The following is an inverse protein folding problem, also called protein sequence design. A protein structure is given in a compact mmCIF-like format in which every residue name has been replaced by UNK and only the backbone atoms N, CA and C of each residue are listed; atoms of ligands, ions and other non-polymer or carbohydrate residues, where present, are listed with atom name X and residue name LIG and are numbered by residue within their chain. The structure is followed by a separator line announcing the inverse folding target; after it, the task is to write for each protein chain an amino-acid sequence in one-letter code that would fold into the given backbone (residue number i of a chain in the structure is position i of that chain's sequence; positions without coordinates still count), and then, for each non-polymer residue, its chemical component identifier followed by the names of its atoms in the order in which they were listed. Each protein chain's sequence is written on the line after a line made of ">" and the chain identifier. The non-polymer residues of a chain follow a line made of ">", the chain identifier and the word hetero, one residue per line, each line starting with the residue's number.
data_IF_100867435199
#
_entry.id   IF_100867435199
#
_cell.length_a   1.000
_cell.length_b   1.000
_cell.length_c   1.000
_cell.angle_alpha   90.00
_cell.angle_beta   90.00
_cell.angle_gamma   90.00
#
_symmetry.space_group_name_H-M   'P 1'
#
loop_
_entity.id
_entity.type
_entity.pdbx_description
1 polymer ?
#
# COMPACT_ATOMS: atom_id res chain seq x y z
N UNK A 1 -3.43 27.04 32.02
CA UNK A 1 -3.50 27.29 33.07
C UNK A 1 -5.09 25.76 33.16
N UNK A 2 -6.10 27.15 32.01
CA UNK A 2 -7.27 26.10 32.05
C UNK A 2 -7.22 24.56 31.18
N UNK A 3 -6.37 25.07 30.21
CA UNK A 3 -6.48 23.42 29.35
C UNK A 3 -5.64 22.92 30.31
N UNK A 4 -4.67 22.41 31.22
CA UNK A 4 -4.79 21.35 31.87
C UNK A 4 -5.41 21.21 33.08
N UNK A 5 -6.54 21.91 33.86
CA UNK A 5 -7.38 21.67 34.74
C UNK A 5 -8.22 20.74 33.99
N UNK A 6 -8.60 21.64 32.81
CA UNK A 6 -9.95 20.63 32.22
C UNK A 6 -9.35 19.25 31.51
N UNK A 7 -7.99 19.02 30.88
CA UNK A 7 -7.98 17.85 30.67
C UNK A 7 -7.37 16.81 32.00
N UNK A 8 -7.18 17.79 33.27
CA UNK A 8 -7.26 16.76 34.66
C UNK A 8 -8.62 16.19 34.71
N UNK A 9 -9.67 16.91 34.61
CA UNK A 9 -11.15 16.29 35.40
C UNK A 9 -11.60 15.50 34.24
N UNK A 10 -11.21 16.36 32.79
CA UNK A 10 -12.06 15.53 31.32
C UNK A 10 -11.17 13.98 30.62
N UNK A 11 -9.91 14.02 31.34
CA UNK A 11 -9.27 13.54 30.63
C UNK A 11 -8.44 14.05 29.03
N UNK A 12 -7.06 12.98 28.31
CA UNK A 12 -7.17 13.40 27.18
C UNK A 12 -7.89 13.04 26.18
N UNK A 13 -7.88 13.36 25.07
CA UNK A 13 -8.38 12.88 23.75
C UNK A 13 -8.40 11.28 23.70
N UNK A 14 -7.04 10.91 24.39
CA UNK A 14 -6.56 10.00 24.34
C UNK A 14 -7.83 8.79 25.03
N UNK A 15 -7.43 9.50 26.22
CA UNK A 15 -8.16 8.53 27.25
C UNK A 15 -9.92 8.20 27.09
N UNK A 16 -10.37 9.41 26.34
CA UNK A 16 -11.55 9.46 25.89
C UNK A 16 -11.79 8.53 24.82
N UNK A 17 -10.96 8.30 23.87
CA UNK A 17 -11.25 7.23 22.92
C UNK A 17 -10.93 5.69 23.58
N UNK A 18 -10.30 5.71 24.14
CA UNK A 18 -9.98 4.51 24.95
C UNK A 18 -10.86 3.64 25.71
N UNK A 19 -11.24 5.05 26.36
CA UNK A 19 -12.84 4.24 27.65
C UNK A 19 -14.01 3.75 26.54
N UNK A 20 -14.00 4.23 24.97
CA UNK A 20 -15.36 3.89 23.82
C UNK A 20 -14.71 2.67 23.80
N UNK A 21 -13.57 2.34 23.26
CA UNK A 21 -12.80 1.16 22.72
C UNK A 21 -12.92 0.27 23.74
N UNK A 22 -12.28 0.56 25.53
CA UNK A 22 -12.39 -0.89 26.49
C UNK A 22 -13.28 -1.77 26.23
N UNK A 23 -14.85 -1.22 26.42
CA UNK A 23 -15.85 -2.35 26.15
C UNK A 23 -15.75 -3.33 25.41
N UNK A 24 -15.80 -3.01 24.39
CA UNK A 24 -15.33 -3.76 22.73
C UNK A 24 -14.03 -5.01 23.15
N UNK A 25 -12.46 -4.46 24.34
CA UNK A 25 -11.90 -5.23 24.31
C UNK A 25 -12.49 -5.83 25.52
N UNK A 26 -13.02 -5.87 26.53
CA UNK A 26 -13.81 -6.63 27.27
C UNK A 26 -14.69 -7.94 26.73
N UNK A 27 -15.23 -7.77 25.85
CA UNK A 27 -16.20 -8.28 24.96
C UNK A 27 -15.43 -9.62 24.26
N UNK A 28 -14.04 -9.14 23.56
CA UNK A 28 -13.28 -10.04 23.00
C UNK A 28 -12.49 -10.76 23.97
N UNK A 29 -12.28 -10.41 25.17
CA UNK A 29 -11.67 -11.34 25.89
C UNK A 29 -12.38 -11.96 26.35
N UNK A 30 -13.90 -11.93 26.81
CA UNK A 30 -15.03 -12.79 27.28
C UNK A 30 -14.86 -13.52 26.19
N UNK A 31 -15.04 -13.65 24.92
CA UNK A 31 -15.39 -14.34 23.61
C UNK A 31 -13.90 -15.29 23.23
N UNK A 32 -12.84 -14.60 23.54
CA UNK A 32 -11.71 -15.18 23.88
C UNK A 32 -11.23 -16.41 25.03
N UNK A 33 -11.80 -16.20 25.97
CA UNK A 33 -12.12 -17.38 27.09
C UNK A 33 -12.99 -18.06 26.67
N UNK A 34 -13.86 -18.30 26.21
CA UNK A 34 -14.55 -18.76 25.68
C UNK A 34 -14.14 -19.84 24.39
N UNK A 35 -13.73 -19.01 24.01
CA UNK A 35 -12.85 -19.58 22.65
C UNK A 35 -11.78 -20.73 23.03
N UNK A 36 -11.15 -20.52 24.12
CA UNK A 36 -10.24 -21.46 24.91
C UNK A 36 -10.49 -22.95 24.33
N UNK A 37 -11.70 -23.30 25.66
CA UNK A 37 -12.38 -24.26 25.63
C UNK A 37 -13.06 -25.08 24.37
N UNK A 38 -13.01 -24.41 23.02
CA UNK A 38 -13.55 -25.44 22.17
C UNK A 38 -12.51 -26.30 21.14
N UNK A 39 -13.22 -27.29 20.57
CA UNK A 39 -12.51 -28.18 20.14
C UNK A 39 -11.04 -27.49 18.66
N UNK A 40 -10.19 -27.58 18.38
CA UNK A 40 -9.53 -26.83 17.34
C UNK A 40 -10.59 -27.40 15.74
N UNK A 41 -11.29 -28.44 15.85
CA UNK A 41 -12.55 -28.01 14.51
C UNK A 41 -13.68 -27.35 14.85
N UNK A 42 -14.02 -26.64 15.77
CA UNK A 42 -14.34 -25.87 16.21
C UNK A 42 -14.39 -24.36 15.64
N UNK A 43 -12.98 -24.40 16.43
CA UNK A 43 -12.67 -23.35 16.50
C UNK A 43 -11.93 -22.94 14.95
N UNK A 44 -11.57 -23.85 14.16
CA UNK A 44 -11.35 -23.99 12.34
C UNK A 44 -12.66 -23.55 11.63
N UNK A 45 -13.70 -24.01 12.34
CA UNK A 45 -15.19 -23.53 11.78
C UNK A 45 -15.86 -22.11 11.75
N UNK A 46 -15.13 -21.56 12.71
CA UNK A 46 -15.76 -19.84 13.18
C UNK A 46 -15.68 -19.38 11.75
N UNK A 47 -14.60 -19.44 11.31
CA UNK A 47 -14.83 -18.51 9.55
C UNK A 47 -16.10 -18.88 9.03
N UNK A 48 -16.27 -20.06 9.20
CA UNK A 48 -17.82 -20.44 8.24
C UNK A 48 -18.66 -20.16 9.01
N UNK A 49 -18.89 -20.49 10.32
CA UNK A 49 -20.09 -19.88 11.09
C UNK A 49 -20.15 -18.43 10.84
N UNK A 50 -19.18 -17.40 10.93
CA UNK A 50 -19.53 -16.17 10.75
C UNK A 50 -19.86 -15.50 9.24
N UNK A 51 -18.73 -16.36 8.71
CA UNK A 51 -19.84 -16.37 7.21
C UNK A 51 -21.40 -16.39 6.64
N UNK A 52 -21.82 -17.07 7.75
CA UNK A 52 -23.53 -18.26 7.70
C UNK A 52 -23.46 -16.59 8.21
N UNK A 53 -23.56 -16.00 8.87
CA UNK A 53 -24.25 -15.12 9.91
C UNK A 53 -24.05 -13.98 9.19
N UNK A 54 -23.17 -13.86 8.13
CA UNK A 54 -23.27 -12.62 7.46
C UNK A 54 -24.61 -12.72 6.04
N UNK A 55 -24.29 -13.65 5.26
CA UNK A 55 -24.50 -14.31 4.60
C UNK A 55 -26.59 -14.12 4.79
N UNK A 56 -26.83 -14.49 5.77
CA UNK A 56 -28.20 -14.91 5.89
C UNK A 56 -28.68 -13.17 6.03
N UNK A 57 -27.66 -12.05 6.36
CA UNK A 57 -28.03 -10.95 7.01
C UNK A 57 -28.16 -10.20 5.24
N UNK A 58 -27.21 -10.67 4.37
CA UNK A 58 -26.83 -9.77 3.27
C UNK A 58 -27.83 -10.48 2.06
N UNK A 59 -27.97 -12.27 1.82
CA UNK A 59 -27.95 -12.66 1.00
C UNK A 59 -29.45 -11.82 0.04
N UNK A 60 -30.15 -11.29 0.44
CA UNK A 60 -31.40 -10.90 -0.66
C UNK A 60 -31.10 -9.50 -0.84
N UNK A 61 -30.34 -9.05 -0.64
CA UNK A 61 -29.53 -7.43 -0.97
C UNK A 61 -28.78 -7.96 -1.79
N UNK A 62 -27.79 -8.76 -1.45
CA UNK A 62 -27.16 -9.31 -2.96
C UNK A 62 -27.48 -9.76 -4.01
N UNK A 63 -28.48 -10.41 -4.14
CA UNK A 63 -29.96 -10.90 -4.91
C UNK A 63 -30.41 -10.03 -5.32
N UNK A 64 -31.02 -8.61 -5.04
CA UNK A 64 -31.00 -7.70 -5.63
C UNK A 64 -30.31 -6.61 -6.35
N UNK A 65 -28.87 -6.60 -5.75
CA UNK A 65 -28.21 -5.49 -6.54
C UNK A 65 -27.34 -6.65 -7.40
N UNK A 66 -27.52 -7.86 -7.32
CA UNK A 66 -27.11 -8.36 -8.88
C UNK A 66 -28.14 -8.57 -10.02
N UNK A 67 -29.13 -8.65 -9.58
CA UNK A 67 -30.70 -8.36 -10.43
C UNK A 67 -30.06 -6.75 -11.00
N UNK A 68 -30.25 -5.95 -10.42
CA UNK A 68 -30.30 -4.52 -11.16
C UNK A 68 -28.83 -4.09 -11.84
N UNK A 69 -27.86 -4.67 -11.33
CA UNK A 69 -26.51 -4.36 -12.08
C UNK A 69 -26.96 -5.50 -13.57
N UNK A 70 -27.56 -6.32 -13.71
CA UNK A 70 -27.79 -7.11 -14.93
C UNK A 70 -28.67 -6.73 -15.85
N UNK A 71 -29.93 -6.16 -15.54
CA UNK A 71 -31.44 -4.84 -15.78
C UNK A 71 -30.39 -3.98 -16.35
N UNK A 72 -29.85 -2.73 -15.69
CA UNK A 72 -28.36 -2.15 -16.21
C UNK A 72 -27.62 -2.09 -17.17
N UNK A 73 -27.40 -3.60 -17.27
CA UNK A 73 -26.50 -4.05 -18.06
C UNK A 73 -27.49 -4.47 -19.59
N UNK A 74 -28.40 -4.65 -19.74
CA UNK A 74 -29.48 -4.93 -21.35
C UNK A 74 -30.46 -4.04 -20.91
N UNK A 75 -30.29 -3.06 -20.30
CA UNK A 75 -31.47 -1.65 -20.65
C UNK A 75 -31.13 -0.97 -22.05
N UNK A 76 -32.47 -1.03 -22.67
CA UNK A 76 -32.61 -0.78 -23.99
C UNK A 76 -32.36 0.82 -23.90
N UNK A 77 -32.41 1.93 -23.17
CA UNK A 77 -31.93 3.12 -23.86
C UNK A 77 -31.95 3.30 -22.91
N UNK A 78 -31.35 5.03 -22.49
CA UNK A 78 -30.47 5.60 -21.68
C UNK A 78 -31.41 6.05 -20.55
N UNK A 79 -32.51 6.23 -21.05
CA UNK A 79 -33.74 6.72 -19.69
C UNK A 79 -33.79 5.45 -18.74
N UNK A 80 -33.93 4.64 -19.37
CA UNK A 80 -33.88 3.12 -18.69
C UNK A 80 -33.08 2.93 -17.65
N UNK A 81 -31.91 3.23 -18.50
CA UNK A 81 -30.26 2.57 -17.45
C UNK A 81 -30.23 3.39 -16.19
N UNK A 82 -30.58 5.12 -16.68
CA UNK A 82 -30.54 6.05 -15.65
C UNK A 82 -31.50 5.77 -14.41
N UNK A 83 -32.80 5.36 -14.50
CA UNK A 83 -33.58 5.01 -13.37
C UNK A 83 -32.83 3.69 -12.34
N UNK A 84 -32.58 2.92 -13.52
CA UNK A 84 -31.64 1.72 -12.59
C UNK A 84 -30.78 1.72 -11.84
N UNK A 85 -30.09 2.67 -12.55
CA UNK A 85 -28.60 3.47 -12.02
C UNK A 85 -29.07 4.04 -10.58
N UNK A 86 -30.22 4.77 -10.62
CA UNK A 86 -30.76 5.54 -9.29
C UNK A 86 -30.74 4.68 -8.39
N UNK A 87 -31.75 3.66 -8.80
CA UNK A 87 -32.10 2.60 -7.80
C UNK A 87 -31.02 1.75 -7.33
N UNK A 88 -29.81 1.71 -7.95
CA UNK A 88 -28.73 0.63 -7.46
C UNK A 88 -27.95 1.51 -6.98
N UNK A 89 -27.61 3.16 -7.45
CA UNK A 89 -26.40 3.44 -6.67
C UNK A 89 -26.98 5.01 -5.66
N UNK A 90 -28.22 5.01 -6.19
CA UNK A 90 -28.89 6.44 -5.33
C UNK A 90 -28.87 7.55 -5.93
N UNK A 91 -29.23 8.74 -6.13
CA UNK A 91 -28.95 10.12 -6.69
C UNK A 91 -27.52 10.97 -6.65
N UNK A 92 -26.62 10.09 -5.67
CA UNK A 92 -25.40 10.29 -5.19
C UNK A 92 -24.40 9.33 -4.78
N UNK A 93 -24.49 8.67 -5.64
CA UNK A 93 -23.98 7.75 -6.30
C UNK A 93 -23.53 6.92 -4.70
N UNK A 94 -23.86 7.20 -3.63
CA UNK A 94 -23.78 6.43 -2.10
C UNK A 94 -24.92 5.51 -1.83
N UNK A 95 -26.00 5.54 -2.37
CA UNK A 95 -27.30 5.08 -1.80
C UNK A 95 -27.74 4.14 -2.10
N UNK A 96 -29.07 3.31 -2.64
CA UNK A 96 -29.75 2.68 -2.81
C UNK A 96 -29.77 1.39 -2.77
N UNK A 97 -29.83 0.29 -3.86
CA UNK A 97 -29.97 -1.27 -2.92
C UNK A 97 -28.26 -1.44 -2.62
N UNK A 98 -27.03 -0.85 -3.39
CA UNK A 98 -25.48 -1.00 -3.34
C UNK A 98 -25.13 -0.61 -1.72
N UNK A 99 -25.72 0.82 -1.65
CA UNK A 99 -25.42 1.34 -0.09
C UNK A 99 -26.25 1.11 0.90
N UNK A 100 -27.44 0.23 0.79
CA UNK A 100 -28.39 -0.50 1.74
C UNK A 100 -27.48 -1.71 2.08
N UNK A 101 -26.80 -2.01 0.96
CA UNK A 101 -25.71 -3.67 1.31
C UNK A 101 -24.69 -3.25 1.88
N UNK A 102 -23.99 -2.17 1.45
CA UNK A 102 -22.49 -1.29 2.21
C UNK A 102 -23.22 -1.66 3.87
N UNK A 103 -24.26 -0.46 4.51
CA UNK A 103 -24.38 -0.68 5.32
C UNK A 103 -24.83 -1.67 6.20
N UNK A 104 -25.64 -2.47 5.68
CA UNK A 104 -25.62 -3.45 5.90
C UNK A 104 -24.38 -4.64 6.77
N UNK A 105 -23.51 -4.92 5.80
CA UNK A 105 -22.04 -5.92 5.84
C UNK A 105 -21.43 -4.56 7.06
N UNK A 106 -21.65 -3.09 6.90
CA UNK A 106 -20.83 -2.91 7.81
C UNK A 106 -21.14 -2.94 9.13
N UNK A 107 -22.51 -2.95 9.77
CA UNK A 107 -23.31 -3.41 10.91
C UNK A 107 -23.15 -4.55 11.56
N UNK A 108 -23.33 -5.68 10.54
CA UNK A 108 -23.07 -7.08 11.21
C UNK A 108 -21.00 -7.15 10.83
N UNK A 109 -20.09 -6.33 10.41
CA UNK A 109 -18.88 -6.53 10.71
C UNK A 109 -18.67 -6.06 12.61
N UNK A 110 -19.09 -4.85 12.94
CA UNK A 110 -19.37 -4.26 14.16
C UNK A 110 -20.11 -5.08 15.03
N UNK A 111 -21.24 -6.04 14.84
CA UNK A 111 -21.53 -7.00 15.69
C UNK A 111 -20.35 -8.03 16.07
N UNK A 112 -20.12 -8.51 14.67
CA UNK A 112 -19.21 -9.85 14.84
C UNK A 112 -17.40 -9.20 14.82
N UNK A 113 -17.49 -8.06 15.19
CA UNK A 113 -16.02 -7.97 15.83
C UNK A 113 -15.11 -8.28 17.05
N UNK A 114 -16.16 -8.50 18.04
CA UNK A 114 -15.61 -9.45 19.25
C UNK A 114 -15.10 -10.88 19.12
N UNK A 115 -16.06 -11.59 18.16
CA UNK A 115 -16.03 -12.87 17.97
C UNK A 115 -14.37 -13.41 17.12
N UNK A 116 -15.09 -12.73 16.01
CA UNK A 116 -13.69 -12.48 15.44
C UNK A 116 -12.43 -11.99 15.30
N UNK A 117 -12.23 -11.01 16.26
CA UNK A 117 -10.69 -10.85 16.67
C UNK A 117 -10.36 -11.73 18.26
N UNK A 118 -11.51 -12.24 18.18
CA UNK A 118 -10.97 -13.36 19.77
C UNK A 118 -10.79 -14.82 19.37
N UNK A 119 -11.14 -15.28 18.01
CA UNK A 119 -11.27 -16.33 17.09
C UNK A 119 -9.50 -15.81 16.46
N UNK A 120 -9.20 -14.69 15.69
CA UNK A 120 -7.81 -14.60 15.80
C UNK A 120 -6.47 -14.80 16.70
N UNK A 121 -6.75 -14.36 17.55
CA UNK A 121 -6.16 -14.64 19.37
C UNK A 121 -5.89 -15.77 19.35
N UNK A 122 -7.27 -16.67 19.76
CA UNK A 122 -7.04 -17.97 20.09
C UNK A 122 -6.55 -19.09 18.47
N UNK A 123 -6.15 -18.45 17.60
CA UNK A 123 -5.85 -19.18 16.57
C UNK A 123 -4.10 -18.74 16.83
N UNK A 124 -3.93 -17.74 16.99
CA UNK A 124 -2.23 -17.17 16.97
C UNK A 124 -1.65 -18.17 18.70
N UNK A 125 -2.75 -18.54 19.49
CA UNK A 125 -2.24 -18.86 20.47
C UNK A 125 -2.06 -20.34 20.29
N UNK A 126 -3.04 -21.09 19.73
CA UNK A 126 -2.62 -22.55 18.90
C UNK A 126 -1.55 -22.52 18.53
N UNK A 127 -1.44 -21.57 17.49
CA UNK A 127 -0.22 -21.28 16.67
C UNK A 127 1.08 -21.62 17.62
N UNK A 128 1.39 -21.37 18.69
CA UNK A 128 2.56 -20.83 19.34
C UNK A 128 3.46 -22.32 19.34
N UNK A 129 4.73 -22.36 18.87
CA UNK A 129 5.85 -22.99 19.10
C UNK A 129 5.37 -23.87 17.22
N UNK A 130 4.46 -23.33 16.37
CA UNK A 130 4.27 -24.19 14.90
C UNK A 130 5.73 -23.53 14.10
N UNK A 131 5.98 -24.19 13.33
CA UNK A 131 6.88 -23.78 12.38
C UNK A 131 6.29 -23.47 10.96
N UNK A 132 6.89 -21.97 10.50
CA UNK A 132 6.41 -21.24 9.23
C UNK A 132 7.33 -20.55 8.29
N UNK A 133 7.20 -21.12 6.86
CA UNK A 133 8.39 -20.89 6.00
C UNK A 133 7.94 -19.42 5.54
N UNK A 134 8.84 -18.78 5.58
CA UNK A 134 9.01 -17.30 5.36
C UNK A 134 10.16 -16.91 4.66
N UNK A 135 9.88 -16.44 3.50
CA UNK A 135 11.08 -15.46 2.57
C UNK A 135 12.22 -16.80 2.34
N UNK A 136 12.26 -18.36 2.62
CA UNK A 136 12.76 -19.06 2.41
C UNK A 136 13.18 -19.70 3.81
N UNK A 137 13.02 -18.87 5.11
CA UNK A 137 13.53 -19.44 6.33
C UNK A 137 12.59 -19.62 7.36
N UNK A 138 12.98 -20.67 7.86
CA UNK A 138 11.86 -21.37 9.07
C UNK A 138 11.74 -20.36 10.12
N UNK A 139 9.99 -20.14 10.60
CA UNK A 139 10.31 -19.20 11.71
C UNK A 139 9.69 -20.33 12.74
N UNK A 140 9.70 -19.79 14.02
CA UNK A 140 8.72 -19.90 14.73
C UNK A 140 7.69 -19.44 15.47
N UNK A 141 6.30 -19.85 15.24
CA UNK A 141 5.75 -18.58 15.74
C UNK A 141 5.51 -18.65 17.39
N UNK A 142 5.50 -16.94 17.62
CA UNK A 142 5.36 -17.01 19.68
C UNK A 142 5.06 -15.70 19.56
N UNK A 143 3.55 -14.64 18.79
CA UNK A 143 3.18 -14.25 18.79
C UNK A 143 1.73 -14.24 19.11
N UNK A 144 1.16 -13.58 20.05
CA UNK A 144 -0.60 -13.84 20.75
C UNK A 144 -0.58 -12.15 20.99
N UNK A 145 -1.65 -11.78 20.07
CA UNK A 145 -2.09 -10.07 20.29
C UNK A 145 -2.68 -9.83 21.92
N UNK A 146 -1.56 -8.95 22.46
CA UNK A 146 -2.08 -8.26 23.28
C UNK A 146 -3.37 -7.17 23.53
N UNK A 147 -4.07 -6.63 24.76
CA UNK A 147 -5.31 -6.00 24.50
C UNK A 147 -4.86 -4.18 23.91
N UNK A 148 -3.79 -4.13 23.67
CA UNK A 148 -3.45 -2.68 23.31
C UNK A 148 -3.75 -2.89 21.85
N UNK A 149 -3.07 -4.27 20.74
CA UNK A 149 -2.89 -4.54 19.74
C UNK A 149 -4.42 -4.65 19.22
N UNK A 150 -5.40 -5.31 20.32
CA UNK A 150 -6.40 -4.96 19.85
C UNK A 150 -7.14 -4.03 19.58
N UNK A 151 -6.62 -2.99 20.57
CA UNK A 151 -7.44 -1.28 20.27
C UNK A 151 -6.81 -0.97 18.87
N UNK A 152 -5.70 -1.04 18.60
CA UNK A 152 -5.03 -0.91 17.39
C UNK A 152 -5.93 -1.46 16.13
N UNK A 153 -5.91 -2.73 16.46
CA UNK A 153 -7.15 -3.37 15.20
C UNK A 153 -8.19 -2.87 15.10
N UNK A 154 -9.26 -2.49 16.38
CA UNK A 154 -10.39 -1.63 16.21
C UNK A 154 -10.28 -0.44 15.54
N UNK A 155 -9.62 0.28 15.70
CA UNK A 155 -9.36 1.42 14.94
C UNK A 155 -8.81 1.17 14.12
N UNK A 156 -8.34 0.44 13.37
CA UNK A 156 -7.94 0.63 12.02
C UNK A 156 -9.28 -0.32 11.04
N UNK A 157 -10.07 -1.07 11.58
CA UNK A 157 -11.54 -1.27 10.92
C UNK A 157 -12.74 -0.46 11.18
N UNK A 158 -12.79 0.58 11.93
CA UNK A 158 -13.15 1.77 12.05
C UNK A 158 -12.54 2.90 10.75
N UNK A 159 -11.77 2.57 10.14
CA UNK A 159 -11.05 3.79 9.24
C UNK A 159 -10.30 4.65 9.08
N UNK A 160 -9.53 4.37 10.72
CA UNK A 160 -8.97 5.57 11.18
C UNK A 160 -7.34 4.95 10.99
N UNK A 161 -5.79 6.30 11.64
CA UNK A 161 -4.99 5.79 11.63
C UNK A 161 -4.61 5.28 13.15
N UNK A 162 -4.37 3.79 13.06
CA UNK A 162 -3.28 3.71 14.17
C UNK A 162 -1.94 3.82 14.21
N UNK A 163 -1.14 4.50 15.21
CA UNK A 163 0.02 5.16 15.12
C UNK A 163 0.99 3.83 15.93
N UNK A 164 1.89 3.18 15.50
CA UNK A 164 2.29 2.03 16.34
C UNK A 164 4.07 2.33 16.33
N UNK A 165 4.85 2.70 17.48
CA UNK A 165 6.28 2.70 17.38
C UNK A 165 6.93 1.40 16.42
N UNK A 166 7.70 1.10 16.09
CA UNK A 166 8.56 0.49 15.90
C UNK A 166 9.02 -1.26 16.84
N UNK A 167 8.21 -1.96 16.28
CA UNK A 167 8.40 -3.03 17.16
C UNK A 167 7.38 -3.35 18.32
N UNK A 168 6.13 -2.64 18.00
CA UNK A 168 4.91 -2.59 19.04
C UNK A 168 3.67 -3.87 17.92
N UNK A 169 4.25 -4.64 17.28
CA UNK A 169 3.73 -5.83 16.47
C UNK A 169 2.80 -5.08 15.61
N UNK A 170 2.94 -4.13 14.40
CA UNK A 170 1.82 -3.56 13.63
C UNK A 170 1.40 -4.37 12.43
N UNK A 171 2.27 -5.86 12.19
CA UNK A 171 1.91 -6.54 11.30
C UNK A 171 1.14 -7.27 11.56
N UNK A 172 0.98 -7.73 13.27
CA UNK A 172 0.12 -8.65 13.68
C UNK A 172 -1.20 -7.87 14.62
N UNK A 173 -0.94 -6.64 14.59
CA UNK A 173 -2.26 -5.83 14.28
C UNK A 173 -3.35 -6.00 13.22
N UNK A 174 -2.65 -5.90 12.09
CA UNK A 174 -3.47 -5.72 11.14
C UNK A 174 -4.12 -6.92 11.02
N UNK A 175 -3.63 -8.29 11.14
CA UNK A 175 -4.33 -9.71 11.12
C UNK A 175 -5.62 -9.28 11.78
N UNK A 176 -6.32 -8.84 12.97
CA UNK A 176 -7.61 -8.83 13.13
C UNK A 176 -8.07 -8.21 12.16
N UNK A 177 -8.76 -6.44 11.72
CA UNK A 177 -9.36 -6.56 11.13
C UNK A 177 -9.47 -6.98 9.42
N UNK A 178 -7.90 -7.37 9.12
CA UNK A 178 -7.65 -8.06 7.56
C UNK A 178 -8.77 -9.22 7.56
N UNK A 179 -8.29 -10.34 8.65
CA UNK A 179 -9.57 -11.50 9.17
C UNK A 179 -11.21 -10.83 9.07
N UNK A 180 -11.53 -9.66 9.74
CA UNK A 180 -13.00 -9.40 9.99
C UNK A 180 -13.73 -9.05 8.50
N UNK A 181 -12.80 -8.02 7.68
CA UNK A 181 -13.52 -7.65 6.48
C UNK A 181 -13.13 -8.70 5.43
N UNK A 182 -12.08 -9.61 5.82
CA UNK A 182 -12.55 -10.75 4.31
C UNK A 182 -13.38 -11.53 5.00
N UNK A 183 -14.45 -11.37 5.64
CA UNK A 183 -15.74 -12.68 5.71
C UNK A 183 -16.69 -12.40 4.98
N UNK A 184 -17.13 -11.55 4.39
CA UNK A 184 -18.21 -11.06 3.32
C UNK A 184 -17.41 -11.74 2.19
N UNK A 185 -16.24 -11.92 1.61
CA UNK A 185 -15.87 -12.64 0.15
C UNK A 185 -15.23 -11.82 -0.73
N UNK A 186 -15.60 -10.76 0.02
CA UNK A 186 -15.31 -9.28 -1.21
C UNK A 186 -13.83 -8.83 -1.52
N UNK A 187 -13.02 -9.53 -0.45
CA UNK A 187 -11.51 -8.87 -0.65
C UNK A 187 -10.91 -8.33 0.02
N UNK A 188 -10.04 -8.72 0.90
CA UNK A 188 -9.11 -7.30 1.86
C UNK A 188 -7.86 -7.41 1.45
N UNK A 189 -7.25 -6.19 1.26
CA UNK A 189 -5.70 -5.54 0.53
C UNK A 189 -5.11 -5.15 1.68
N UNK A 190 -3.70 -5.38 1.85
CA UNK A 190 -2.71 -5.03 2.56
C UNK A 190 -1.77 -4.25 1.51
N UNK A 191 -1.99 -2.67 1.82
CA UNK A 191 -0.75 -2.15 1.32
C UNK A 191 0.60 -1.69 1.47
N UNK A 192 1.63 -2.11 1.16
CA UNK A 192 2.71 -1.69 1.51
C UNK A 192 4.05 -1.39 0.75
N UNK A 193 5.15 -0.64 1.17
CA UNK A 193 6.31 -0.06 0.16
C UNK A 193 7.14 -0.81 -0.32
N UNK A 194 6.75 -1.95 0.03
CA UNK A 194 8.04 -2.87 -0.90
C UNK A 194 7.82 -4.43 -0.99
N UNK A 195 7.95 -5.06 -2.09
CA UNK A 195 8.09 -6.84 -2.23
C UNK A 195 8.69 -7.53 -1.74
N UNK A 196 9.34 -7.24 -0.70
CA UNK A 196 9.50 -8.01 0.55
C UNK A 196 9.35 -7.65 1.52
N UNK A 197 8.49 -6.45 2.14
CA UNK A 197 7.35 -6.36 3.27
C UNK A 197 6.38 -7.06 2.41
N UNK A 198 5.65 -6.99 1.51
CA UNK A 198 4.79 -7.86 1.14
C UNK A 198 4.64 -9.36 1.04
N UNK A 199 5.92 -9.85 0.52
CA UNK A 199 5.93 -11.29 0.31
C UNK A 199 5.96 -11.78 2.15
N UNK A 200 6.60 -11.06 3.02
CA UNK A 200 7.46 -11.58 4.11
C UNK A 200 6.18 -11.72 4.80
N UNK A 201 5.20 -10.71 4.74
CA UNK A 201 4.19 -9.99 5.33
C UNK A 201 2.88 -11.29 5.12
N UNK A 202 2.67 -11.29 4.09
CA UNK A 202 1.36 -12.51 3.24
C UNK A 202 2.07 -13.72 3.86
N UNK A 203 3.36 -14.23 3.87
CA UNK A 203 3.61 -15.35 4.09
C UNK A 203 4.01 -15.73 5.96
N UNK A 204 4.18 -14.82 6.49
CA UNK A 204 4.19 -15.08 7.97
C UNK A 204 2.82 -14.67 8.45
N UNK A 205 2.05 -13.97 8.32
CA UNK A 205 -0.08 -13.58 8.71
C UNK A 205 -0.59 -14.77 7.91
N UNK A 206 0.23 -15.08 7.17
CA UNK A 206 -0.76 -16.14 5.90
C UNK A 206 -0.69 -17.90 7.05
N UNK A 207 -0.62 -17.59 7.85
CA UNK A 207 0.02 -18.62 8.79
C UNK A 207 -1.42 -19.06 9.64
N UNK A 208 -1.48 -17.72 10.44
CA UNK A 208 -2.85 -17.44 11.11
C UNK A 208 -3.93 -17.74 10.20
N UNK A 209 -4.30 -17.35 8.83
CA UNK A 209 -5.59 -16.98 7.77
C UNK A 209 -5.82 -18.49 7.78
N UNK A 210 -4.52 -19.24 6.65
CA UNK A 210 -4.82 -20.49 5.90
C UNK A 210 -5.37 -21.17 7.43
N UNK A 211 -4.79 -21.05 8.70
CA UNK A 211 -5.46 -22.19 9.87
C UNK A 211 -6.80 -21.91 10.09
N UNK A 212 -7.39 -20.60 10.27
CA UNK A 212 -8.63 -20.42 9.84
C UNK A 212 -9.73 -20.66 9.04
N UNK A 213 -8.71 -21.30 7.38
CA UNK A 213 -9.66 -21.20 6.39
C UNK A 213 -10.11 -20.14 4.87
N UNK A 214 -9.17 -19.24 5.78
CA UNK A 214 -9.07 -17.82 4.81
C UNK A 214 -7.43 -18.46 3.55
N UNK A 215 -7.71 -17.42 2.09
CA UNK A 215 -6.89 -17.82 0.89
C UNK A 215 -5.99 -16.33 1.36
N UNK A 216 -4.69 -16.51 1.38
CA UNK A 216 -3.94 -15.14 0.99
C UNK A 216 -3.10 -15.47 -0.06
N UNK A 217 -2.89 -14.44 -1.05
CA UNK A 217 -1.81 -14.31 -1.82
C UNK A 217 -1.15 -12.90 -1.58
N UNK A 218 0.45 -12.80 -2.40
CA UNK A 218 0.95 -11.70 -2.79
C UNK A 218 0.73 -11.52 -4.23
N UNK A 219 0.39 -10.17 -4.94
CA UNK A 219 0.79 -9.75 -5.89
C UNK A 219 1.86 -9.65 -6.79
N UNK A 220 3.01 -8.83 -5.61
CA UNK A 220 4.23 -9.03 -6.01
C UNK A 220 5.06 -10.40 -6.18
N UNK A 221 4.27 -11.77 -6.26
CA UNK A 221 4.96 -12.72 -6.70
C UNK A 221 4.25 -13.16 -8.16
N UNK A 222 3.36 -12.65 -8.54
CA UNK A 222 2.57 -12.75 -10.06
C UNK A 222 2.95 -11.93 -10.93
N UNK A 223 3.14 -12.59 -12.18
CA UNK A 223 3.16 -11.49 -13.38
C UNK A 223 2.32 -10.47 -13.84
N UNK A 224 2.20 -9.14 -14.00
CA UNK A 224 1.07 -8.36 -14.34
C UNK A 224 0.16 -8.70 -15.30
N UNK A 225 -1.42 -8.68 -15.85
CA UNK A 225 -2.28 -8.89 -16.45
C UNK A 225 -2.47 -10.55 -16.22
N UNK A 226 -1.91 -12.00 -16.03
CA UNK A 226 -1.97 -13.15 -15.59
C UNK A 226 -3.33 -13.31 -15.25
N UNK A 227 -3.77 -14.58 -15.33
CA UNK A 227 -4.43 -15.66 -14.38
C UNK A 227 -4.53 -15.67 -13.21
N UNK A 228 -2.79 -16.31 -12.89
CA UNK A 228 -2.44 -15.83 -11.31
C UNK A 228 -2.07 -15.01 -10.87
N UNK A 229 -2.32 -13.74 -11.41
CA UNK A 229 -2.48 -12.25 -10.71
C UNK A 229 -3.93 -11.73 -10.63
N UNK A 230 -4.53 -12.48 -11.24
CA UNK A 230 -6.65 -12.66 -10.98
C UNK A 230 -6.69 -13.22 -10.27
N UNK A 231 -6.52 -14.59 -9.89
CA UNK A 231 -6.21 -15.30 -8.43
C UNK A 231 -5.71 -15.02 -7.84
N UNK A 232 -4.67 -14.20 -7.10
CA UNK A 232 -4.38 -13.70 -6.30
C UNK A 232 -5.13 -12.66 -5.81
N UNK A 233 -5.58 -11.48 -6.78
CA UNK A 233 -6.68 -10.75 -6.33
C UNK A 233 -7.68 -11.72 -5.85
N UNK A 234 -8.59 -12.75 -6.14
CA UNK A 234 -9.18 -13.43 -6.16
C UNK A 234 -9.42 -14.16 -4.68
N UNK A 235 -8.26 -14.09 -3.50
CA UNK A 235 -7.79 -14.59 -2.64
C UNK A 235 -8.68 -13.33 -1.48
N UNK A 236 -9.07 -13.81 0.04
CA UNK A 236 -9.57 -13.68 0.82
C UNK A 236 -8.79 -12.39 1.17
N UNK A 237 -7.41 -12.52 1.02
CA UNK A 237 -6.58 -11.58 1.34
C UNK A 237 -5.55 -11.48 1.19
N UNK A 238 -5.39 -10.15 0.10
CA UNK A 238 -4.21 -9.83 -1.11
C UNK A 238 -3.55 -8.63 -0.32
N UNK A 239 -2.07 -9.20 -0.45
CA UNK A 239 -1.05 -9.01 0.09
C UNK A 239 0.10 -7.72 -1.49
N UNK A 240 0.03 -6.57 -1.26
CA UNK A 240 0.90 -6.18 -2.17
C UNK A 240 1.54 -4.96 -2.14
N UNK A 241 2.70 -3.98 -3.40
CA UNK A 241 3.22 -2.71 -3.06
C UNK A 241 2.26 -2.64 -3.77
N UNK A 242 1.83 -0.41 -2.84
CA UNK A 242 1.45 0.11 -3.17
C UNK A 242 1.67 0.65 -4.91
N UNK A 243 2.33 0.21 -5.38
CA UNK A 243 2.89 0.55 -7.27
C UNK A 243 2.07 -0.54 -7.84
N UNK A 244 2.45 -1.86 -7.47
CA UNK A 244 1.42 -2.90 -7.86
C UNK A 244 0.21 -2.58 -7.77
N UNK A 245 -0.65 -2.49 -7.08
CA UNK A 245 -2.17 -2.39 -6.80
C UNK A 245 -2.54 -0.90 -7.83
N UNK A 246 -1.31 -0.10 -7.51
CA UNK A 246 -1.68 0.85 -8.87
C UNK A 246 -1.59 1.21 -10.29
N UNK A 247 -0.58 -0.03 -10.55
CA UNK A 247 -0.46 -0.07 -11.97
C UNK A 247 -1.39 -1.11 -12.40
N UNK A 248 -1.80 -1.93 -11.68
CA UNK A 248 -2.52 -2.81 -11.99
C UNK A 248 -4.07 -2.18 -12.12
N UNK A 249 -4.65 -1.29 -11.12
CA UNK A 249 -5.57 -0.50 -11.33
C UNK A 249 -5.47 0.14 -12.78
N UNK A 250 -4.10 0.96 -13.35
CA UNK A 250 -4.18 1.66 -14.55
C UNK A 250 -4.18 1.12 -15.51
N UNK A 251 -3.25 -0.69 -15.55
CA UNK A 251 -3.98 -1.77 -16.73
C UNK A 251 -5.36 -1.98 -16.76
N UNK A 252 -5.81 -1.94 -15.92
CA UNK A 252 -7.53 -2.50 -15.67
C UNK A 252 -8.42 -0.99 -15.87
N UNK A 253 -7.95 -0.09 -16.23
CA UNK A 253 -9.25 1.12 -16.81
C UNK A 253 -8.59 1.02 -18.58
N UNK A 254 -7.24 0.63 -18.80
CA UNK A 254 -6.92 0.33 -20.12
C UNK A 254 -7.57 -0.89 -20.79
N UNK A 255 -8.09 -1.76 -20.60
CA UNK A 255 -8.41 -3.29 -20.79
C UNK A 255 -9.76 -2.83 -22.24
N UNK A 256 -9.82 -3.42 -23.17
CA UNK A 256 -10.75 -3.55 -24.05
C UNK A 256 -12.30 -4.19 -23.66
N UNK A 257 -11.98 -4.81 -22.69
CA UNK A 257 -13.00 -6.66 -22.13
C UNK A 257 -12.88 -6.40 -20.40
N UNK A 258 -13.98 -6.41 -19.66
CA UNK A 258 -13.92 -6.35 -18.51
C UNK A 258 -13.35 -7.45 -17.81
N UNK A 259 -13.54 -8.66 -19.03
CA UNK A 259 -13.16 -10.46 -18.61
C UNK A 259 -10.92 -10.06 -18.20
N UNK A 260 -10.61 -9.13 -19.15
CA UNK A 260 -9.33 -8.61 -19.02
C UNK A 260 -9.10 -8.49 -18.03
N UNK A 261 -9.33 -7.76 -16.93
CA UNK A 261 -9.71 -6.77 -15.49
C UNK A 261 -8.69 -7.98 -14.62
N UNK A 262 -7.61 -7.54 -14.00
CA UNK A 262 -7.09 -8.62 -12.64
C UNK A 262 -7.74 -8.54 -11.58
N UNK A 263 -8.25 -7.11 -11.58
CA UNK A 263 -8.44 -6.54 -9.60
C UNK A 263 -9.92 -6.93 -9.77
N UNK A 264 -11.06 -7.19 -8.83
CA UNK A 264 -11.80 -7.16 -8.71
C UNK A 264 -12.41 -5.58 -7.57
N UNK A 265 -13.92 -5.19 -6.84
CA UNK A 265 -14.30 -4.17 -6.46
C UNK A 265 -13.06 -3.57 -5.34
N UNK A 266 -12.73 -2.62 -5.15
CA UNK A 266 -12.06 -2.51 -3.60
C UNK A 266 -13.57 -2.41 -2.67
N UNK A 267 -12.99 -3.43 -1.22
CA UNK A 267 -13.70 -3.04 -0.41
C UNK A 267 -12.82 -2.38 0.90
N UNK A 268 -12.05 -3.45 1.60
CA UNK A 268 -11.39 -2.75 1.97
C UNK A 268 -9.69 -2.97 2.52
N UNK A 269 -8.95 -2.16 2.58
CA UNK A 269 -7.66 -2.25 2.68
C UNK A 269 -6.97 -1.70 3.98
N UNK A 270 -5.70 -1.79 4.07
CA UNK A 270 -5.06 -1.23 5.20
C UNK A 270 -3.70 -0.53 4.38
N UNK A 271 -3.23 0.42 4.26
CA UNK A 271 -1.68 1.10 4.06
C UNK A 271 -0.85 0.56 4.92
N UNK A 272 -0.58 -0.08 4.93
CA UNK A 272 0.91 0.40 6.08
C UNK A 272 2.43 1.18 5.30
N UNK A 273 2.97 1.56 6.26
CA UNK A 273 3.91 2.64 6.62
C UNK A 273 3.34 3.93 5.52
N UNK A 274 2.06 4.29 5.94
CA UNK A 274 1.06 5.60 5.51
C UNK A 274 2.15 6.90 5.14
N UNK A 275 2.92 7.00 6.02
CA UNK A 275 3.18 8.49 5.62
C UNK A 275 4.50 8.18 4.84
N UNK A 276 4.89 7.35 4.48
CA UNK A 276 5.94 6.43 3.01
C UNK A 276 4.79 6.80 1.50
N UNK A 277 3.76 5.92 1.80
CA UNK A 277 3.09 5.86 0.73
C UNK A 277 2.20 7.08 0.11
N UNK A 278 1.42 7.87 1.39
CA UNK A 278 0.93 8.84 0.98
C UNK A 278 1.54 10.65 1.20
N UNK A 279 2.76 10.69 1.37
CA UNK A 279 2.64 11.78 2.19
C UNK A 279 4.48 12.09 1.16
N UNK A 280 5.60 11.15 1.49
CA UNK A 280 6.64 10.95 0.90
C UNK A 280 7.09 10.70 -0.34
N UNK A 281 6.16 9.33 -0.97
CA UNK A 281 6.05 9.27 -2.12
C UNK A 281 4.57 9.46 -3.18
N UNK A 282 3.92 10.59 -2.56
CA UNK A 282 2.87 10.57 -2.80
C UNK A 282 2.65 11.75 -4.48
N UNK A 283 4.31 12.19 -4.52
CA UNK A 283 4.06 12.70 -5.91
C UNK A 283 4.81 11.98 -7.05
N UNK A 284 5.07 10.71 -6.70
CA UNK A 284 5.68 10.27 -7.58
C UNK A 284 4.49 9.91 -8.79
N UNK A 285 4.18 10.12 -9.85
CA UNK A 285 3.29 9.82 -10.48
C UNK A 285 3.58 7.91 -11.13
N UNK A 286 2.51 7.61 -11.26
CA UNK A 286 2.80 5.33 -11.77
C UNK A 286 2.28 6.25 -13.32
N UNK A 287 3.42 6.15 -14.16
CA UNK A 287 3.48 5.93 -15.49
C UNK A 287 3.15 5.08 -16.39
N UNK A 288 2.53 4.95 -16.87
CA UNK A 288 2.86 3.35 -18.06
C UNK A 288 3.33 4.16 -19.30
N UNK A 289 4.04 3.54 -19.66
CA UNK A 289 4.42 4.31 -20.85
C UNK A 289 5.28 2.66 -21.79
N UNK A 290 4.49 2.74 -22.68
CA UNK A 290 5.26 1.68 -23.55
C UNK A 290 6.08 2.57 -24.85
N UNK A 291 7.07 1.53 -25.31
CA UNK A 291 7.50 2.20 -26.95
C UNK A 291 6.42 2.54 -27.72
N UNK A 292 6.03 3.45 -28.03
CA UNK A 292 5.33 4.20 -29.58
C UNK A 292 6.09 3.19 -30.29
N UNK A 293 5.86 1.91 -31.15
CA UNK A 293 5.93 1.29 -32.02
C UNK A 293 6.61 2.08 -32.71
N UNK A 294 7.60 2.86 -33.44
CA UNK A 294 8.06 2.68 -34.68
C UNK A 294 9.78 2.74 -34.11
N UNK A 295 9.90 0.95 -34.79
CA UNK A 295 11.46 0.64 -34.28
C UNK A 295 12.23 1.09 -35.47
N UNK A 296 11.70 1.69 -36.29
CA UNK A 296 12.62 3.14 -37.22
C UNK A 296 12.12 4.19 -36.88
N UNK A 297 12.52 4.88 -36.00
CA UNK A 297 12.93 6.13 -35.92
C UNK A 297 14.47 6.27 -36.57
N UNK A 298 14.12 6.82 -38.03
CA UNK A 298 15.30 6.73 -38.86
C UNK A 298 16.55 7.88 -38.46
N UNK A 299 15.61 8.94 -37.49
CA UNK A 299 16.57 10.29 -36.97
C UNK A 299 17.34 10.02 -35.94
N UNK A 300 16.88 8.65 -35.09
CA UNK A 300 18.02 7.96 -33.97
C UNK A 300 19.24 7.95 -34.57
N UNK A 301 19.08 6.82 -35.49
CA UNK A 301 20.20 6.10 -36.37
C UNK A 301 20.98 7.76 -37.09
N UNK A 302 20.22 8.25 -37.73
CA UNK A 302 21.11 9.08 -38.35
C UNK A 302 21.77 10.23 -37.70
N UNK A 303 21.47 10.48 -36.46
CA UNK A 303 22.11 11.56 -35.86
C UNK A 303 22.70 10.79 -34.66
N UNK A 304 22.57 10.02 -34.12
CA UNK A 304 23.95 9.28 -33.34
C UNK A 304 25.43 9.23 -33.47
N UNK A 305 25.66 9.30 -34.53
CA UNK A 305 27.40 9.49 -34.52
C UNK A 305 27.52 10.98 -34.81
N UNK A 306 26.39 11.92 -34.89
CA UNK A 306 26.63 13.50 -34.84
C UNK A 306 26.62 13.55 -33.05
N UNK A 307 26.08 13.01 -32.54
CA UNK A 307 26.02 13.44 -31.43
C UNK A 307 26.72 12.50 -30.55
N UNK A 308 27.35 11.51 -30.61
CA UNK A 308 28.85 10.85 -30.41
C UNK A 308 30.59 11.49 -30.37
N UNK A 309 29.96 12.32 -31.25
CA UNK A 309 31.28 12.91 -31.92
C UNK A 309 31.09 14.64 -30.90
N UNK A 310 30.08 14.80 -30.84
CA UNK A 310 29.44 16.10 -30.17
C UNK A 310 29.88 16.26 -28.24
N UNK A 311 29.55 14.66 -28.00
CA UNK A 311 29.64 14.09 -26.64
C UNK A 311 31.05 14.00 -26.34
N UNK A 312 32.02 13.18 -27.06
CA UNK A 312 33.15 13.16 -27.16
C UNK A 312 34.36 14.42 -26.87
N UNK A 313 34.15 15.62 -27.94
CA UNK A 313 34.89 16.65 -27.93
C UNK A 313 34.16 17.45 -26.84
N UNK A 314 33.05 17.21 -26.05
CA UNK A 314 32.82 17.91 -25.25
C UNK A 314 33.09 17.29 -23.72
N UNK A 315 33.44 16.01 -23.64
CA UNK A 315 34.17 15.52 -22.69
C UNK A 315 35.87 15.74 -22.58
N UNK A 316 36.04 15.64 -23.68
CA UNK A 316 37.63 16.17 -24.12
C UNK A 316 37.83 17.69 -23.42
N UNK A 317 37.02 18.44 -23.62
CA UNK A 317 36.88 19.95 -23.43
C UNK A 317 36.99 20.40 -22.13
N UNK A 318 35.65 19.31 -21.55
CA UNK A 318 36.01 19.29 -19.80
C UNK A 318 36.83 19.51 -19.24
N UNK A 319 37.63 17.79 -19.63
CA UNK A 319 38.96 17.13 -19.10
C UNK A 319 39.71 18.44 -18.87
N UNK A 320 39.93 19.27 -20.41
CA UNK A 320 41.23 20.63 -20.20
C UNK A 320 40.89 21.30 -19.15
N UNK A 321 39.56 21.80 -19.02
CA UNK A 321 39.48 22.77 -18.43
C UNK A 321 39.16 22.41 -16.90
N UNK A 322 39.36 21.18 -16.45
CA UNK A 322 39.39 20.54 -15.01
C UNK A 322 41.30 20.63 -14.73
N UNK A 323 41.98 20.09 -15.82
CA UNK A 323 43.11 20.49 -15.72
C UNK A 323 43.78 21.49 -15.67
N UNK A 324 43.37 22.29 -16.46
CA UNK A 324 43.93 23.72 -16.07
C UNK A 324 43.21 24.33 -14.89
N UNK A 325 42.05 24.45 -14.22
CA UNK A 325 42.04 24.85 -12.87
C UNK A 325 42.77 24.35 -12.24
N UNK A 326 43.14 23.14 -12.00
CA UNK A 326 43.73 22.65 -11.18
C UNK A 326 45.33 22.87 -11.33
N UNK A 327 45.66 23.40 -12.10
CA UNK A 327 47.30 24.01 -12.19
C UNK A 327 47.53 25.53 -11.98
N UNK A 328 45.84 25.79 -12.02
CA UNK A 328 45.82 27.31 -11.53
C UNK A 328 45.23 27.70 -9.99
N UNK A 329 44.71 26.71 -9.55
CA UNK A 329 45.12 26.45 -8.08
C UNK A 329 46.13 26.31 -7.65
N UNK A 330 47.04 25.40 -8.06
CA UNK A 330 48.45 25.29 -7.65
C UNK A 330 49.41 26.26 -7.55
N UNK A 331 48.64 27.12 -8.95
CA UNK A 331 49.50 28.65 -8.71
C UNK A 331 48.90 29.59 -7.83
N UNK A 332 47.59 29.30 -7.02
CA UNK A 332 47.18 30.21 -6.31
C UNK A 332 46.43 31.27 -6.93
N UNK A 333 45.92 31.04 -8.10
CA UNK A 333 45.06 31.79 -9.06
C UNK A 333 43.84 31.15 -8.81
N UNK A 334 42.78 31.66 -7.60
CA UNK A 334 41.68 30.88 -7.52
C UNK A 334 40.44 31.08 -8.32
N UNK A 335 40.47 32.52 -8.71
CA UNK A 335 39.66 33.24 -9.59
C UNK A 335 39.57 32.82 -11.25
N UNK A 336 40.86 32.52 -11.34
CA UNK A 336 40.64 31.51 -12.86
C UNK A 336 40.56 29.89 -13.12
N UNK A 337 40.75 29.65 -11.47
CA UNK A 337 40.70 28.13 -11.35
C UNK A 337 39.07 28.32 -11.01
N UNK A 338 38.72 28.29 -10.30
CA UNK A 338 37.14 28.39 -9.77
C UNK A 338 35.94 28.43 -11.72
N UNK A 339 36.61 29.91 -12.07
CA UNK A 339 35.50 30.29 -13.51
C UNK A 339 35.95 28.57 -14.16
N UNK A 340 37.01 28.24 -14.47
CA UNK A 340 37.04 27.04 -15.62
C UNK A 340 36.47 25.85 -14.96
N UNK A 341 36.54 25.44 -13.28
CA UNK A 341 35.68 24.76 -12.77
C UNK A 341 34.16 25.07 -13.02
N UNK A 342 33.19 25.83 -12.67
CA UNK A 342 32.17 26.74 -13.56
C UNK A 342 31.51 26.31 -14.55
N UNK A 343 32.39 26.49 -15.85
CA UNK A 343 32.67 25.86 -16.99
C UNK A 343 32.51 24.72 -17.12
N UNK A 344 33.32 23.99 -16.36
CA UNK A 344 33.52 22.01 -16.73
C UNK A 344 31.97 21.47 -16.11
N UNK A 345 31.43 22.79 -15.10
CA UNK A 345 30.01 21.85 -14.56
C UNK A 345 29.32 22.05 -15.39
N UNK A 346 29.24 23.45 -15.70
CA UNK A 346 28.08 23.50 -16.78
C UNK A 346 28.03 22.43 -18.14
N UNK A 347 29.27 22.32 -18.59
CA UNK A 347 29.69 21.50 -19.89
C UNK A 347 28.93 20.16 -19.42
N UNK A 348 29.67 19.69 -18.39
CA UNK A 348 29.76 18.03 -18.04
C UNK A 348 29.34 17.50 -16.69
N UNK A 349 28.49 17.84 -15.91
CA UNK A 349 28.64 18.14 -14.18
C UNK A 349 28.49 16.43 -13.66
N UNK A 350 28.43 15.66 -14.74
CA UNK A 350 28.97 13.87 -14.34
C UNK A 350 30.17 13.79 -14.37
N UNK A 351 30.96 14.09 -15.04
CA UNK A 351 32.47 13.97 -15.10
C UNK A 351 33.17 13.47 -13.44
N UNK A 352 33.98 12.45 -14.11
CA UNK A 352 34.29 11.98 -12.61
C UNK A 352 35.92 12.51 -12.13
N UNK A 353 36.24 13.15 -13.07
CA UNK A 353 37.38 14.25 -12.84
C UNK A 353 36.99 15.58 -11.82
N UNK A 354 36.01 15.82 -12.71
CA UNK A 354 35.60 17.31 -12.27
C UNK A 354 34.92 16.54 -10.72
N UNK A 355 33.95 15.77 -10.62
CA UNK A 355 33.65 15.66 -9.53
C UNK A 355 34.57 15.24 -8.04
N UNK A 356 35.75 14.77 -8.29
CA UNK A 356 36.47 14.69 -7.59
C UNK A 356 37.50 15.70 -6.88
N UNK A 357 37.54 16.64 -8.17
CA UNK A 357 38.34 18.20 -7.43
C UNK A 357 36.96 19.47 -6.67
N UNK A 358 35.48 19.10 -7.14
CA UNK A 358 34.87 19.56 -6.55
C UNK A 358 34.66 18.84 -5.03
N UNK A 359 35.43 17.63 -4.50
CA UNK A 359 35.08 16.98 -2.95
C UNK A 359 36.24 17.41 -2.58
N UNK A 360 37.51 18.47 -3.15
CA UNK A 360 38.47 18.86 -2.24
C UNK A 360 37.69 20.58 -1.54
N UNK A 361 38.62 20.47 -0.60
CA UNK A 361 38.00 21.51 0.80
C UNK A 361 37.83 23.23 0.21
N UNK A 362 36.28 23.52 -0.04
CA UNK A 362 36.51 25.01 -0.76
C UNK A 362 36.38 25.27 -1.74
N UNK A 363 36.34 23.82 -3.18
CA UNK A 363 36.67 24.64 -4.14
C UNK A 363 34.68 24.41 -4.80
N UNK A 364 33.91 23.38 -4.27
CA UNK A 364 32.79 23.51 -3.98
C UNK A 364 31.91 25.20 -3.96
N UNK A 365 32.15 25.31 -2.44
CA UNK A 365 31.64 26.76 -1.98
C UNK A 365 32.40 28.19 -3.41
N UNK A 366 33.44 28.05 -3.97
CA UNK A 366 34.13 28.72 -4.92
C UNK A 366 33.29 28.99 -6.36
N UNK A 367 33.04 27.24 -6.58
CA UNK A 367 31.69 27.28 -7.57
C UNK A 367 30.61 27.38 -7.68
N UNK A 368 29.74 27.66 -6.55
CA UNK A 368 28.68 28.04 -6.04
C UNK A 368 28.77 29.52 -5.88
N UNK A 369 29.74 30.47 -6.04
CA UNK A 369 29.88 31.63 -5.48
C UNK A 369 30.30 32.59 -7.17
N UNK A 370 30.86 31.42 -8.10
CA UNK A 370 30.90 31.67 -9.62
C UNK A 370 29.95 31.97 -9.94
N UNK A 371 28.51 30.83 -9.78
CA UNK A 371 27.47 30.35 -10.42
C UNK A 371 26.41 31.70 -9.78
N UNK A 372 26.23 32.26 -8.43
CA UNK A 372 25.56 33.76 -8.10
C UNK A 372 26.28 34.82 -8.91
N UNK A 373 27.55 34.89 -9.12
CA UNK A 373 27.93 36.08 -9.98
C UNK A 373 27.61 36.07 -11.49
N UNK A 374 27.37 35.00 -11.82
CA UNK A 374 26.87 34.85 -13.34
C UNK A 374 25.51 34.85 -13.37
N UNK A 375 24.54 34.91 -12.61
CA UNK A 375 23.25 34.53 -12.67
C UNK A 375 22.42 36.01 -12.56
N UNK A 376 23.24 37.27 -11.69
CA UNK A 376 23.24 38.53 -11.04
C UNK A 376 23.31 39.16 -12.55
#
# INVERSE_FOLDING_TARGET
>A
MLKGLISAVIGTRHDRERRKIQPIVDEINEEYARLQNVSEEELRGQTEKLRGIIRERTDELEARVAVLREAKRTAADAAEREKIDQELSGSDGRGGAEGELRREIAEVLDELLPEAFATVREACRRLLGTQVMVTGRELSWDMVPYDVQLMGGIELHLGKIAEMATGEGKTLVATLPLYLNALPGKGSHLVTVNSYLARRDSQWMGHVYTYLGLTVACIDDTEPGTEERRNAYLSDITYGTNNEFGFDYLRDNMVQSPSQRVQRSHTFAIVDEVDSVLIDEARTPLIISGPVGNDNDPMYFQYNSGVERLVRRQTELVNSLVGEAERDFEKGDSASGSLKLYKAQLGSPKNRRLFKLLQETGNKTLVQKMELDHIA
#
